data_IF_256710908233
#
_entry.id   IF_256710908233
#
_cell.length_a   1.000
_cell.length_b   1.000
_cell.length_c   1.000
_cell.angle_alpha   90.00
_cell.angle_beta   90.00
_cell.angle_gamma   90.00
#
_symmetry.space_group_name_H-M   'P 1'
#
loop_
_entity.id
_entity.type
_entity.pdbx_description
1 polymer ?
#
# COMPACT_ATOMS: atom_id res chain seq x y z
N UNK A 1 -12.96 -0.89 33.40
CA UNK A 1 -11.79 -0.50 32.26
C UNK A 1 -11.00 -2.24 32.10
N UNK A 2 -11.26 -3.42 31.80
CA UNK A 2 -10.64 -4.54 31.66
C UNK A 2 -10.62 -5.08 29.94
N UNK A 3 -11.57 -4.93 29.36
CA UNK A 3 -12.19 -5.13 28.19
C UNK A 3 -11.51 -4.22 27.11
N UNK A 4 -11.26 -2.94 27.43
CA UNK A 4 -10.52 -1.81 26.73
C UNK A 4 -9.01 -2.44 26.51
N UNK A 5 -8.50 -3.23 27.36
CA UNK A 5 -7.05 -3.21 27.18
C UNK A 5 -7.02 -4.52 26.53
N UNK A 6 -7.86 -5.43 27.15
CA UNK A 6 -7.62 -6.80 25.96
C UNK A 6 -8.22 -6.71 24.34
N UNK A 7 -8.95 -5.90 24.21
CA UNK A 7 -9.19 -5.20 22.79
C UNK A 7 -8.42 -4.48 22.04
N UNK A 8 -7.52 -3.74 22.52
CA UNK A 8 -6.08 -3.47 22.48
C UNK A 8 -4.90 -3.65 22.12
N UNK A 9 -5.06 -4.86 23.12
CA UNK A 9 -3.62 -5.87 22.95
C UNK A 9 -4.11 -6.85 21.69
N UNK A 10 -5.56 -7.07 22.00
CA UNK A 10 -5.55 -8.30 20.53
C UNK A 10 -5.69 -7.68 19.06
N UNK A 11 -6.07 -6.63 19.09
CA UNK A 11 -5.53 -5.39 18.03
C UNK A 11 -4.10 -5.51 17.45
N UNK A 12 -3.48 -5.02 18.36
CA UNK A 12 -1.98 -5.06 18.57
C UNK A 12 -1.50 -6.43 18.03
N UNK A 13 -1.21 -7.21 18.41
CA UNK A 13 -1.03 -8.93 17.70
C UNK A 13 -1.82 -8.73 16.54
N UNK A 14 -2.83 -8.34 15.93
CA UNK A 14 -3.41 -8.48 14.78
C UNK A 14 -2.58 -7.89 13.60
N UNK A 15 -2.23 -6.56 14.34
CA UNK A 15 -1.15 -5.95 13.48
C UNK A 15 0.12 -6.32 13.49
N UNK A 16 0.53 -6.65 14.43
CA UNK A 16 1.78 -7.50 14.42
C UNK A 16 2.01 -8.46 13.40
N UNK A 17 0.94 -9.86 13.50
CA UNK A 17 0.99 -10.97 12.77
C UNK A 17 0.51 -10.33 10.93
N UNK A 18 -0.54 -9.52 10.96
CA UNK A 18 -0.39 -8.61 9.70
C UNK A 18 0.64 -8.42 8.62
N UNK A 19 1.32 -7.23 9.85
CA UNK A 19 2.97 -6.68 8.83
C UNK A 19 3.64 -7.73 8.86
N UNK A 20 3.87 -8.81 10.18
CA UNK A 20 4.64 -10.39 9.52
C UNK A 20 4.41 -11.22 8.02
N UNK A 21 3.04 -11.19 8.25
CA UNK A 21 2.76 -12.08 6.80
C UNK A 21 2.61 -10.84 5.50
N UNK A 22 2.99 -9.45 5.87
CA UNK A 22 2.70 -8.77 4.87
C UNK A 22 4.41 -8.76 4.30
N UNK A 23 5.17 -9.06 4.76
CA UNK A 23 6.70 -8.76 4.87
C UNK A 23 6.94 -10.13 4.18
N UNK A 24 6.71 -11.49 4.64
CA UNK A 24 6.71 -12.08 4.34
C UNK A 24 6.75 -12.40 3.06
N UNK A 25 5.39 -12.42 2.08
CA UNK A 25 4.34 -11.78 1.15
C UNK A 25 5.83 -10.98 0.43
N UNK A 26 6.16 -10.00 0.49
CA UNK A 26 6.86 -9.19 0.36
C UNK A 26 8.12 -10.02 -0.24
N UNK A 27 8.78 -10.12 0.67
CA UNK A 27 10.26 -11.77 -0.09
C UNK A 27 10.12 -12.18 -0.85
N UNK A 28 8.80 -13.30 -0.73
CA UNK A 28 8.50 -14.17 -1.19
C UNK A 28 8.15 -13.80 -2.79
N UNK A 29 7.83 -12.66 -2.75
CA UNK A 29 7.78 -11.65 -4.46
C UNK A 29 8.61 -11.12 -4.69
N UNK A 30 8.96 -10.73 -4.19
CA UNK A 30 10.42 -9.31 -4.41
C UNK A 30 10.86 -9.86 -5.76
N UNK A 31 11.16 -11.15 -6.42
CA UNK A 31 12.15 -10.92 -7.27
C UNK A 31 11.04 -11.91 -8.43
N UNK A 32 9.97 -11.30 -8.60
CA UNK A 32 9.08 -11.76 -9.90
C UNK A 32 9.24 -11.33 -11.25
N UNK A 33 10.12 -10.73 -11.41
CA UNK A 33 10.63 -10.01 -12.39
C UNK A 33 9.45 -8.33 -12.40
N UNK A 34 10.34 -7.80 -13.32
CA UNK A 34 9.45 -6.42 -13.62
C UNK A 34 7.91 -6.46 -14.71
N UNK A 35 7.46 -6.06 -13.95
CA UNK A 35 5.94 -5.79 -15.65
C UNK A 35 5.74 -4.30 -15.69
N UNK A 36 6.57 -4.47 -17.29
CA UNK A 36 6.69 -2.81 -17.70
C UNK A 36 5.46 -2.27 -17.66
N UNK A 37 4.18 -3.04 -17.88
CA UNK A 37 3.08 -2.85 -17.83
C UNK A 37 2.13 -1.90 -17.03
N UNK A 38 2.65 -2.34 -15.59
CA UNK A 38 2.13 -2.18 -14.67
C UNK A 38 3.16 -1.59 -13.82
N UNK A 39 4.20 -1.71 -13.70
CA UNK A 39 4.93 -0.96 -12.73
C UNK A 39 5.63 -0.10 -13.76
N UNK A 40 5.82 -0.51 -14.46
CA UNK A 40 6.76 0.71 -15.53
C UNK A 40 6.22 1.91 -15.32
N UNK A 41 4.54 1.65 -15.64
CA UNK A 41 3.82 2.89 -15.86
C UNK A 41 3.53 4.01 -14.43
N UNK A 42 4.47 3.41 -13.49
CA UNK A 42 4.20 3.68 -12.18
C UNK A 42 5.47 4.27 -11.91
N UNK A 43 7.10 3.80 -12.29
CA UNK A 43 8.28 4.00 -11.78
C UNK A 43 8.37 5.55 -12.83
N UNK A 44 8.11 5.14 -14.35
CA UNK A 44 8.67 6.04 -14.87
C UNK A 44 8.33 7.53 -14.77
N UNK A 45 7.03 7.47 -14.48
CA UNK A 45 6.27 8.62 -14.22
C UNK A 45 7.28 9.72 -13.06
N UNK A 46 7.63 9.04 -12.19
CA UNK A 46 7.99 9.28 -10.80
C UNK A 46 8.64 9.94 -11.79
N UNK A 47 10.29 9.55 -12.09
CA UNK A 47 11.29 9.51 -12.47
C UNK A 47 11.39 10.58 -13.23
N UNK A 48 10.37 10.76 -14.18
CA UNK A 48 10.11 12.22 -14.71
C UNK A 48 9.87 13.14 -14.14
N UNK A 49 9.04 12.95 -13.12
CA UNK A 49 8.40 14.34 -12.14
C UNK A 49 9.63 14.45 -11.14
N UNK A 50 10.80 13.92 -10.78
CA UNK A 50 12.39 13.98 -10.28
C UNK A 50 12.64 14.99 -11.30
N UNK A 51 12.81 14.89 -12.35
CA UNK A 51 13.40 15.55 -13.53
C UNK A 51 12.77 16.98 -13.62
N UNK A 52 11.74 17.79 -13.03
CA UNK A 52 10.84 18.41 -13.27
C UNK A 52 9.77 18.19 -14.02
N UNK A 53 9.30 17.49 -14.35
CA UNK A 53 8.22 17.16 -15.13
C UNK A 53 6.90 17.26 -14.90
N UNK A 54 5.81 17.75 -15.72
CA UNK A 54 4.68 17.95 -14.77
C UNK A 54 3.18 16.98 -15.75
N UNK A 55 2.73 15.89 -14.45
CA UNK A 55 1.93 15.04 -15.08
C UNK A 55 0.80 15.75 -16.02
N UNK A 56 0.09 15.19 -17.12
CA UNK A 56 -0.65 15.59 -18.09
C UNK A 56 -0.28 17.29 -19.21
N UNK A 57 0.69 17.37 -18.45
CA UNK A 57 1.55 18.88 -19.70
C UNK A 57 2.59 18.41 -20.20
N UNK A 58 3.68 17.95 -19.57
CA UNK A 58 5.07 17.07 -20.02
C UNK A 58 4.94 15.64 -20.29
N UNK A 59 3.66 14.61 -20.24
CA UNK A 59 4.04 13.54 -20.58
C UNK A 59 2.15 12.90 -19.94
N UNK A 60 1.93 12.14 -20.93
CA UNK A 60 0.60 11.63 -20.97
C UNK A 60 0.65 10.15 -19.83
N UNK A 61 -0.36 10.70 -19.05
CA UNK A 61 -0.62 9.33 -18.07
C UNK A 61 -2.57 8.65 -17.89
N UNK A 62 -2.53 7.56 -17.73
CA UNK A 62 -4.25 6.70 -17.34
C UNK A 62 -4.39 7.23 -15.89
N UNK A 63 -4.12 7.63 -15.14
CA UNK A 63 -4.46 7.88 -13.73
C UNK A 63 -3.94 9.26 -13.39
N UNK A 64 -4.53 9.65 -12.19
CA UNK A 64 -4.21 10.88 -11.54
C UNK A 64 -2.86 11.01 -11.00
N UNK A 65 -2.51 12.41 -11.35
CA UNK A 65 -1.09 12.33 -11.37
C UNK A 65 -0.65 12.39 -9.93
N UNK A 66 -1.28 12.62 -8.94
CA UNK A 66 -0.98 12.33 -7.30
C UNK A 66 -0.14 11.15 -6.48
N UNK A 67 -0.02 9.90 -7.15
CA UNK A 67 0.24 8.88 -7.10
C UNK A 67 1.81 8.99 -7.63
N UNK A 68 1.78 9.91 -8.32
CA UNK A 68 3.29 9.97 -9.19
C UNK A 68 4.49 10.48 -8.43
N UNK A 69 3.57 11.80 -7.67
CA UNK A 69 4.58 12.97 -6.98
C UNK A 69 4.86 12.03 -5.49
N UNK A 70 4.05 10.91 -5.27
CA UNK A 70 4.32 10.30 -3.88
C UNK A 70 5.46 9.54 -4.17
N UNK A 71 5.82 8.33 -5.28
CA UNK A 71 6.43 7.92 -5.57
C UNK A 71 8.25 8.41 -5.74
N UNK A 72 7.47 9.84 -6.50
CA UNK A 72 8.56 10.90 -6.94
C UNK A 72 9.08 11.55 -5.65
N UNK A 73 8.56 11.47 -4.36
CA UNK A 73 8.64 11.66 -2.84
C UNK A 73 9.64 10.63 -2.60
N UNK A 74 9.36 9.55 -2.65
CA UNK A 74 10.22 8.18 -2.17
C UNK A 74 11.34 8.11 -2.82
N UNK A 75 11.60 8.20 -4.38
CA UNK A 75 12.35 8.22 -4.99
C UNK A 75 13.44 9.43 -4.93
N UNK A 76 13.34 10.59 -4.05
CA UNK A 76 14.11 11.25 -3.72
C UNK A 76 14.93 11.26 -2.63
N UNK A 77 14.10 10.24 -1.80
CA UNK A 77 14.52 9.74 -0.15
C UNK A 77 15.04 8.55 -0.39
N UNK A 78 14.84 7.58 -1.02
CA UNK A 78 15.74 6.42 -1.26
C UNK A 78 16.79 5.80 -2.23
N UNK A 79 16.74 6.85 -3.16
CA UNK A 79 17.18 6.47 -4.58
C UNK A 79 15.90 5.48 -5.36
N UNK A 80 15.95 5.61 -6.70
CA UNK A 80 15.52 4.87 -7.72
C UNK A 80 15.48 3.49 -7.46
N UNK A 81 14.18 2.57 -6.66
CA UNK A 81 14.36 1.73 -6.68
C UNK A 81 12.91 1.06 -6.35
N UNK A 82 12.20 -0.55 -7.02
CA UNK A 82 11.51 -0.54 -7.58
C UNK A 82 10.27 -1.44 -5.87
N UNK A 83 11.60 -1.88 -5.61
CA UNK A 83 11.06 -2.64 -3.81
C UNK A 83 10.57 -1.18 -2.88
N UNK A 84 11.15 -0.34 -3.30
CA UNK A 84 10.62 0.91 -2.37
C UNK A 84 9.38 1.09 -2.73
N UNK A 85 8.69 1.27 -4.03
CA UNK A 85 7.52 1.33 -4.32
C UNK A 85 6.59 0.40 -3.85
N UNK A 86 6.51 -1.05 -4.11
CA UNK A 86 6.20 -2.59 -3.64
C UNK A 86 5.88 -2.40 -2.28
N UNK A 87 6.85 -1.68 -1.38
CA UNK A 87 7.06 -1.77 0.26
C UNK A 87 5.62 -1.16 0.53
N UNK A 88 5.86 0.23 -0.01
CA UNK A 88 5.23 1.69 0.09
C UNK A 88 3.50 1.31 -0.33
N UNK A 89 3.41 0.46 -1.34
CA UNK A 89 1.93 0.18 -1.72
C UNK A 89 1.23 -1.29 -1.14
N UNK A 90 2.34 -2.17 -0.19
CA UNK A 90 2.25 -3.35 0.80
C UNK A 90 1.51 -2.42 2.23
N UNK A 91 2.67 -1.53 2.64
CA UNK A 91 2.32 -0.53 3.59
C UNK A 91 0.88 0.09 3.60
N UNK A 92 0.81 0.42 2.34
CA UNK A 92 -1.05 1.33 2.13
C UNK A 92 -1.99 0.19 2.35
N UNK A 93 -1.90 -0.73 1.49
CA UNK A 93 -2.86 -1.41 1.14
C UNK A 93 -3.20 -2.17 2.58
N UNK A 94 -2.59 -2.73 3.21
CA UNK A 94 -2.06 -3.41 4.82
C UNK A 94 -3.08 -2.49 5.46
N UNK A 95 -2.36 -1.07 5.69
CA UNK A 95 -3.25 -0.22 6.51
C UNK A 95 -5.08 0.40 6.24
N UNK A 96 -4.85 0.12 4.73
CA UNK A 96 -6.53 0.54 4.35
C UNK A 96 -7.54 -0.78 4.94
N UNK A 97 -6.63 -2.21 4.68
CA UNK A 97 -7.36 -3.32 4.84
C UNK A 97 -7.84 -3.50 6.25
N UNK A 98 -7.08 -2.54 7.02
CA UNK A 98 -7.00 -3.03 9.22
C UNK A 98 -8.20 -2.07 8.99
N UNK A 99 -7.97 -0.57 8.60
CA UNK A 99 -9.20 0.39 8.57
C UNK A 99 -10.27 -0.13 8.28
N UNK A 100 -10.41 -0.60 7.25
CA UNK A 100 -12.10 -1.48 6.65
C UNK A 100 -11.94 -2.64 7.43
N UNK A 101 -11.72 -3.10 8.15
CA UNK A 101 -12.10 -4.30 9.00
C UNK A 101 -12.36 -3.50 10.35
N UNK A 102 -11.68 -2.71 11.17
CA UNK A 102 -12.09 -1.96 12.17
C UNK A 102 -13.10 -0.88 11.93
N UNK A 103 -13.50 -0.61 10.67
CA UNK A 103 -14.59 0.24 10.00
C UNK A 103 -15.73 -0.96 10.19
N UNK A 104 -15.97 -2.04 9.32
CA UNK A 104 -16.78 -2.78 9.26
C UNK A 104 -17.41 -3.35 10.94
N UNK A 105 -16.54 -3.71 11.72
CA UNK A 105 -16.94 -4.36 12.78
C UNK A 105 -17.97 -3.60 13.61
N UNK A 106 -17.69 -1.95 13.36
CA UNK A 106 -18.54 -1.56 14.22
C UNK A 106 -20.05 -1.25 13.32
N UNK A 107 -20.24 -1.91 12.49
CA UNK A 107 -21.94 -2.29 12.03
C UNK A 107 -22.12 -3.35 11.74
N UNK A 108 -21.24 -4.94 12.02
CA UNK A 108 -21.52 -6.18 12.15
C UNK A 108 -20.52 -6.94 12.79
N UNK A 109 -21.28 -7.87 13.39
CA UNK A 109 -20.17 -9.17 14.04
C UNK A 109 -18.96 -9.45 13.07
N UNK A 110 -17.61 -9.65 13.94
CA UNK A 110 -16.51 -10.06 13.50
C UNK A 110 -16.19 -10.82 12.39
N UNK A 111 -16.79 -11.74 12.17
CA UNK A 111 -16.90 -13.24 11.16
C UNK A 111 -16.94 -12.37 10.12
N UNK A 112 -18.62 -11.91 10.00
CA UNK A 112 -19.29 -10.84 8.44
C UNK A 112 -18.02 -9.59 8.11
N UNK A 113 -17.52 -8.82 8.67
CA UNK A 113 -16.19 -8.02 8.55
C UNK A 113 -15.01 -8.37 7.59
N UNK A 114 -14.61 -9.85 7.57
CA UNK A 114 -13.93 -10.05 6.98
C UNK A 114 -14.37 -10.71 5.45
N UNK A 115 -15.52 -10.76 5.10
CA UNK A 115 -16.10 -11.22 4.35
C UNK A 115 -16.08 -10.07 2.85
N UNK A 116 -16.04 -10.30 1.65
CA UNK A 116 -15.73 -9.26 0.98
C UNK A 116 -17.34 -9.31 0.68
N UNK A 117 -18.26 -8.45 0.56
CA UNK A 117 -19.90 -7.93 -0.05
C UNK A 117 -20.18 -8.75 -1.27
N UNK A 118 -21.30 -9.13 -1.02
CA UNK A 118 -21.80 -9.58 -2.76
C UNK A 118 -21.54 -8.83 -3.73
N UNK A 119 -20.76 -9.40 -4.77
CA UNK A 119 -20.54 -8.47 -5.75
C UNK A 119 -21.59 -8.01 -6.97
#
# INVERSE_FOLDING_TARGET
>A
MPIRQLYASSVARGWLLFFVFLIAWLCLTYDRGFNLFDEGNAIYPAVLIMDGALPHLDFLTLYTGGVYYLYALLFSIFGVDIGIVRLALAILIGTLAVITIQLAARFMPYPWSFLPGPP
#
